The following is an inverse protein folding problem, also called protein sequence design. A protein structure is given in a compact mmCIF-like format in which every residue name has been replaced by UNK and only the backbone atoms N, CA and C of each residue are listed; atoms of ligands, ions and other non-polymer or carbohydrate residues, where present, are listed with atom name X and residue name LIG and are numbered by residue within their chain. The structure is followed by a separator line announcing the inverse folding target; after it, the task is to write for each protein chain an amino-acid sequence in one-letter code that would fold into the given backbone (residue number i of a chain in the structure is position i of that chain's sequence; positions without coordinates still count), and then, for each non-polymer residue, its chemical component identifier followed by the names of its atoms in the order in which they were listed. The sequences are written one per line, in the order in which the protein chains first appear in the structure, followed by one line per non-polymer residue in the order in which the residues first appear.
data_IF_892305046479
#
_entry.id   IF_892305046479
#
_cell.length_a   1.000
_cell.length_b   1.000
_cell.length_c   1.000
_cell.angle_alpha   90.00
_cell.angle_beta   90.00
_cell.angle_gamma   90.00
#
_symmetry.space_group_name_H-M   'P 1'
#
loop_
_entity.id
_entity.type
_entity.pdbx_description
1 polymer ?
#
# COMPACT_ATOMS: atom_id res chain seq x y z
N UNK A 1 6.72 9.86 23.36
CA UNK A 1 8.26 10.51 23.85
C UNK A 1 8.31 9.51 25.19
N UNK A 2 10.08 8.95 25.24
CA UNK A 2 10.63 8.44 26.46
C UNK A 2 10.54 9.59 27.09
N UNK A 3 11.51 9.38 28.21
CA UNK A 3 11.14 9.82 29.50
C UNK A 3 12.58 11.62 29.80
N UNK A 4 13.00 11.07 28.44
CA UNK A 4 14.19 12.46 28.00
C UNK A 4 14.08 12.79 26.74
N UNK A 5 12.83 12.92 26.36
CA UNK A 5 11.85 13.10 25.16
C UNK A 5 12.61 12.99 23.47
N UNK A 6 12.85 11.83 23.59
CA UNK A 6 13.24 10.93 22.54
C UNK A 6 11.49 10.24 21.78
N UNK A 7 11.85 10.57 20.36
CA UNK A 7 10.61 10.03 19.55
C UNK A 7 10.31 8.82 19.50
N UNK A 8 9.51 8.22 20.61
CA UNK A 8 9.39 6.71 20.03
C UNK A 8 8.07 5.94 19.23
N UNK A 9 6.90 7.10 19.04
CA UNK A 9 6.42 7.33 17.51
C UNK A 9 5.61 8.58 17.29
N UNK A 10 5.91 8.70 15.78
CA UNK A 10 5.12 9.62 15.69
C UNK A 10 4.36 9.96 14.34
N UNK A 11 3.73 10.60 13.75
CA UNK A 11 2.98 10.73 12.70
C UNK A 11 4.23 11.44 11.40
N UNK A 12 3.86 10.89 10.70
CA UNK A 12 4.55 11.17 9.25
C UNK A 12 3.67 11.67 8.14
N UNK A 13 3.84 12.47 7.50
CA UNK A 13 3.12 12.86 6.25
C UNK A 13 3.49 12.15 5.30
N UNK A 14 2.78 12.04 4.25
CA UNK A 14 3.11 10.84 3.62
C UNK A 14 2.15 11.41 2.48
N UNK A 15 2.61 11.07 1.32
CA UNK A 15 1.95 12.02 -0.22
C UNK A 15 1.36 10.38 -0.99
N UNK A 16 0.02 10.03 -1.47
CA UNK A 16 0.06 9.26 -2.11
C UNK A 16 -0.92 9.73 -3.45
N UNK A 17 -0.22 9.38 -4.32
CA UNK A 17 -1.00 9.57 -5.57
C UNK A 17 -1.92 8.63 -6.35
N UNK A 18 -2.97 9.02 -6.65
CA UNK A 18 -4.35 8.59 -7.12
C UNK A 18 -4.52 8.92 -8.34
N UNK A 19 -5.48 8.29 -9.02
CA UNK A 19 -5.97 8.21 -10.08
C UNK A 19 -6.82 7.80 -10.46
N UNK A 20 -7.98 9.21 -11.31
CA UNK A 20 -9.60 9.22 -11.09
C UNK A 20 -9.63 8.07 -12.54
N UNK A 21 -10.51 6.87 -11.63
CA UNK A 21 -10.98 6.05 -12.91
C UNK A 21 -12.21 6.79 -14.34
N UNK A 22 -12.33 7.05 -14.14
CA UNK A 22 -13.53 7.90 -14.76
C UNK A 22 -13.63 9.18 -14.83
N UNK A 23 -12.23 9.95 -14.83
CA UNK A 23 -11.79 11.30 -15.51
C UNK A 23 -12.17 11.27 -16.84
N UNK A 24 -13.34 12.79 -17.04
CA UNK A 24 -13.53 12.64 -18.94
C UNK A 24 -12.67 13.51 -19.23
N UNK A 25 -11.78 13.12 -19.73
CA UNK A 25 -10.98 13.45 -20.58
C UNK A 25 -11.15 13.47 -22.10
N UNK A 26 -12.14 13.86 -23.24
CA UNK A 26 -12.82 13.69 -24.20
C UNK A 26 -12.69 14.95 -25.05
N UNK A 27 -12.96 15.98 -24.27
CA UNK A 27 -12.31 16.96 -24.42
C UNK A 27 -10.46 17.69 -24.98
N UNK A 28 -10.15 17.39 -23.57
CA UNK A 28 -8.60 17.39 -24.09
C UNK A 28 -8.10 16.74 -24.86
N UNK A 29 -8.57 15.15 -24.97
CA UNK A 29 -8.14 14.37 -26.02
C UNK A 29 -8.54 15.01 -27.39
N UNK A 30 -9.83 15.36 -27.62
CA UNK A 30 -9.79 16.41 -28.85
C UNK A 30 -9.40 17.66 -29.16
N UNK A 31 -8.88 18.82 -28.37
CA UNK A 31 -8.31 19.45 -28.46
C UNK A 31 -6.78 18.74 -28.87
N UNK A 32 -6.50 17.45 -28.49
CA UNK A 32 -5.07 17.60 -28.88
C UNK A 32 -5.02 16.13 -30.36
N UNK A 33 -6.43 15.99 -31.17
CA UNK A 33 -6.46 15.07 -32.14
C UNK A 33 -5.98 13.72 -31.34
N UNK A 34 -6.28 13.36 -30.81
CA UNK A 34 -6.12 11.90 -30.46
C UNK A 34 -7.38 11.43 -29.50
N UNK A 35 -7.36 9.89 -29.24
CA UNK A 35 -7.70 9.15 -28.66
C UNK A 35 -7.79 9.26 -27.09
N UNK A 36 -9.14 9.25 -26.63
CA UNK A 36 -8.98 9.66 -24.86
C UNK A 36 -7.98 8.19 -24.24
N UNK A 37 -7.88 7.16 -25.01
CA UNK A 37 -6.72 5.79 -24.69
C UNK A 37 -5.49 6.65 -24.48
N UNK A 38 -5.18 7.23 -25.73
CA UNK A 38 -3.71 7.66 -25.75
C UNK A 38 -3.20 9.20 -24.84
N UNK A 39 -4.58 9.78 -24.72
CA UNK A 39 -4.25 10.71 -23.88
C UNK A 39 -4.01 10.15 -21.89
N UNK A 40 -5.01 9.33 -22.06
CA UNK A 40 -4.77 8.18 -20.58
C UNK A 40 -3.39 8.03 -20.82
N UNK A 41 -2.82 7.07 -21.37
CA UNK A 41 -1.44 6.49 -21.79
C UNK A 41 -0.19 7.58 -21.43
N UNK A 42 -0.63 8.96 -22.36
CA UNK A 42 0.61 9.93 -22.09
C UNK A 42 0.66 10.60 -20.30
N UNK A 43 -0.86 10.84 -20.21
CA UNK A 43 -0.40 11.08 -18.66
C UNK A 43 -0.21 10.15 -17.85
N UNK A 44 -0.28 8.98 -17.97
CA UNK A 44 0.39 7.93 -16.89
C UNK A 44 1.97 7.76 -17.50
N UNK A 45 2.31 7.59 -18.67
CA UNK A 45 4.09 8.23 -18.72
C UNK A 45 4.76 9.50 -18.61
N UNK A 46 4.14 10.18 -18.42
CA UNK A 46 4.64 11.34 -17.92
C UNK A 46 4.60 11.24 -16.37
N UNK A 47 3.67 10.79 -16.00
CA UNK A 47 3.42 10.79 -14.39
C UNK A 47 4.65 9.69 -13.55
N UNK A 48 4.80 8.69 -14.67
CA UNK A 48 5.84 7.23 -14.12
C UNK A 48 7.24 8.26 -14.34
N UNK A 49 7.49 9.41 -15.86
CA UNK A 49 8.64 9.89 -15.62
C UNK A 49 9.04 10.70 -14.62
N UNK A 50 8.17 11.44 -13.38
CA UNK A 50 8.40 12.27 -12.44
C UNK A 50 8.51 11.72 -11.58
N UNK A 51 7.81 10.60 -11.61
CA UNK A 51 8.40 9.96 -10.22
C UNK A 51 9.82 8.88 -10.07
N UNK A 52 10.26 8.18 -11.40
CA UNK A 52 11.53 7.49 -11.30
C UNK A 52 12.46 8.71 -11.42
N UNK A 53 12.85 10.56 -11.68
CA UNK A 53 13.63 11.31 -11.93
C UNK A 53 13.39 11.60 -10.28
N UNK A 54 12.56 11.44 -9.48
CA UNK A 54 12.58 11.42 -7.99
C UNK A 54 13.20 10.27 -7.14
N UNK A 55 13.68 9.30 -7.47
CA UNK A 55 13.32 8.06 -6.99
C UNK A 55 12.43 7.15 -6.71
N UNK A 56 11.27 7.53 -6.75
CA UNK A 56 9.69 7.21 -6.30
C UNK A 56 9.70 5.87 -7.42
N UNK A 57 8.79 4.92 -6.98
CA UNK A 57 8.25 4.16 -8.02
C UNK A 57 6.88 4.07 -7.91
N UNK A 58 6.06 3.23 -8.61
CA UNK A 58 4.41 2.81 -9.07
C UNK A 58 4.73 2.00 -7.37
N UNK A 59 3.25 1.95 -6.82
CA UNK A 59 2.90 0.84 -5.91
C UNK A 59 1.99 -0.32 -6.37
N UNK A 60 1.12 -0.32 -7.72
CA UNK A 60 0.79 -1.10 -8.52
C UNK A 60 1.62 -1.61 -9.60
N UNK A 61 1.15 -3.05 -9.43
CA UNK A 61 2.20 -4.37 -10.27
C UNK A 61 1.15 -4.76 -11.04
N UNK A 62 1.48 -4.91 -12.39
CA UNK A 62 0.61 -6.13 -13.44
C UNK A 62 1.40 -7.79 -12.90
N UNK A 63 0.31 -8.62 -13.27
CA UNK A 63 0.82 -9.67 -12.91
C UNK A 63 1.72 -10.23 -14.09
N UNK A 64 2.27 -9.84 -15.16
CA UNK A 64 3.25 -9.58 -16.21
C UNK A 64 4.84 -9.09 -15.59
N UNK A 65 5.97 -9.36 -15.69
CA UNK A 65 7.39 -9.06 -15.30
C UNK A 65 8.25 -9.29 -16.55
N UNK A 66 9.27 -9.13 -16.66
CA UNK A 66 10.44 -9.09 -17.82
C UNK A 66 11.21 -10.32 -16.92
N UNK A 67 12.30 -10.99 -17.57
CA UNK A 67 13.12 -12.11 -17.16
C UNK A 67 14.29 -10.86 -17.02
N UNK A 68 15.34 -11.56 -17.07
CA UNK A 68 16.62 -11.39 -17.34
C UNK A 68 17.27 -11.23 -18.93
N UNK A 69 16.77 -11.69 -19.49
CA UNK A 69 16.99 -11.99 -21.11
C UNK A 69 15.81 -11.33 -21.49
N UNK A 70 14.91 -10.33 -21.12
CA UNK A 70 13.76 -9.65 -21.52
C UNK A 70 12.76 -10.38 -22.14
N UNK A 71 12.21 -11.81 -21.43
CA UNK A 71 11.47 -12.41 -22.05
C UNK A 71 10.21 -12.19 -20.70
N UNK A 72 8.86 -12.25 -21.69
CA UNK A 72 7.95 -11.70 -20.60
C UNK A 72 7.49 -13.44 -19.92
N UNK A 73 7.25 -13.21 -18.66
CA UNK A 73 6.56 -14.29 -17.82
C UNK A 73 5.57 -13.85 -16.94
N UNK A 74 4.49 -14.83 -16.69
CA UNK A 74 3.72 -14.09 -15.35
C UNK A 74 4.00 -14.52 -13.95
N UNK A 75 3.89 -13.42 -13.18
CA UNK A 75 4.66 -13.36 -11.53
C UNK A 75 3.06 -14.28 -10.59
N UNK A 76 1.79 -14.72 -11.66
CA UNK A 76 1.24 -15.35 -10.73
C UNK A 76 0.69 -16.80 -11.55
N UNK A 77 0.34 -17.52 -10.73
CA UNK A 77 -0.34 -19.11 -11.59
C UNK A 77 -1.88 -19.67 -10.90
N UNK A 78 -2.18 -20.74 -11.11
CA UNK A 78 -3.60 -21.40 -11.42
C UNK A 78 -4.60 -20.74 -10.84
N UNK A 79 -5.32 -20.60 -9.96
CA UNK A 79 -6.48 -19.68 -10.13
C UNK A 79 -6.74 -17.89 -10.26
N UNK A 80 -5.54 -17.37 -9.58
CA UNK A 80 -5.30 -16.04 -9.79
C UNK A 80 -4.86 -15.58 -11.06
N UNK A 81 -4.05 -16.73 -11.89
CA UNK A 81 -3.59 -16.51 -13.66
C UNK A 81 -5.51 -16.57 -14.19
N UNK A 82 -6.07 -17.64 -13.90
CA UNK A 82 -7.52 -17.50 -14.76
C UNK A 82 -8.37 -16.42 -14.24
N UNK A 83 -8.04 -15.59 -12.77
CA UNK A 83 -8.84 -14.15 -12.97
C UNK A 83 -8.13 -13.68 -13.55
N UNK A 84 -6.75 -12.68 -13.76
CA UNK A 84 -6.06 -12.45 -14.23
C UNK A 84 -6.39 -12.31 -16.23
N UNK A 85 -6.72 -13.81 -16.55
CA UNK A 85 -7.16 -14.06 -17.89
C UNK A 85 -8.79 -13.63 -17.93
N UNK A 86 -9.57 -13.42 -17.03
CA UNK A 86 -10.83 -13.38 -17.37
C UNK A 86 -11.35 -11.78 -17.15
N UNK A 87 -10.44 -11.38 -16.24
CA UNK A 87 -10.53 -9.92 -16.44
C UNK A 87 -9.91 -9.04 -17.36
N UNK A 88 -8.68 -9.27 -17.84
CA UNK A 88 -8.14 -8.95 -19.52
C UNK A 88 -9.44 -9.32 -20.44
N UNK A 89 -9.47 -10.76 -20.75
CA UNK A 89 -10.80 -10.75 -21.69
C UNK A 89 -12.10 -10.50 -21.67
N UNK A 90 -12.80 -10.16 -20.61
CA UNK A 90 -14.06 -9.77 -20.33
C UNK A 90 -14.36 -10.93 -20.13
N UNK A 91 -14.37 -12.30 -19.59
CA UNK A 91 -14.47 -13.57 -19.17
C UNK A 91 -15.36 -13.40 -17.65
N UNK A 92 -16.62 -13.75 -17.61
CA UNK A 92 -17.65 -13.86 -16.35
C UNK A 92 -17.44 -15.38 -15.81
N UNK A 93 -17.08 -16.58 -16.37
CA UNK A 93 -15.68 -17.26 -16.14
C UNK A 93 -15.13 -18.14 -16.64
N UNK A 94 -14.17 -18.91 -16.15
CA UNK A 94 -13.20 -19.66 -16.74
C UNK A 94 -13.43 -20.49 -18.05
N UNK A 95 -14.90 -20.87 -18.20
CA UNK A 95 -16.00 -21.59 -19.53
C UNK A 95 -15.58 -21.05 -20.40
N UNK A 96 -16.17 -19.53 -20.06
CA UNK A 96 -16.39 -17.96 -21.41
C UNK A 96 -15.19 -17.97 -21.76
N UNK A 97 -14.10 -18.57 -21.61
CA UNK A 97 -12.36 -18.38 -22.89
C UNK A 97 -12.33 -19.33 -23.38
N UNK A 98 -12.02 -18.76 -24.27
CA UNK A 98 -11.35 -19.67 -25.55
C UNK A 98 -10.52 -20.50 -25.38
N UNK A 99 -10.09 -22.08 -25.62
CA UNK A 99 -8.70 -22.39 -25.57
C UNK A 99 -7.22 -21.37 -25.99
N UNK A 100 -7.39 -20.42 -27.09
CA UNK A 100 -6.15 -19.96 -27.06
C UNK A 100 -6.45 -18.77 -26.12
N UNK A 101 -7.21 -18.17 -25.12
CA UNK A 101 -7.51 -17.46 -24.29
C UNK A 101 -6.90 -17.84 -22.85
N UNK A 102 -7.15 -19.61 -22.67
CA UNK A 102 -6.86 -20.05 -21.41
C UNK A 102 -5.41 -19.98 -21.29
N UNK A 103 -4.92 -20.72 -22.36
CA UNK A 103 -3.45 -21.02 -22.86
C UNK A 103 -2.51 -19.64 -23.26
N UNK A 104 -3.08 -18.44 -23.16
CA UNK A 104 -2.48 -17.50 -23.81
C UNK A 104 -0.99 -17.00 -23.10
N UNK A 105 0.49 -17.03 -23.56
CA UNK A 105 1.47 -16.86 -22.95
C UNK A 105 1.57 -14.95 -22.22
N UNK A 106 2.55 -15.12 -21.63
CA UNK A 106 2.53 -13.73 -21.13
C UNK A 106 2.64 -12.46 -22.32
N UNK A 107 3.34 -12.88 -23.08
CA UNK A 107 3.82 -12.07 -24.22
C UNK A 107 2.38 -11.86 -24.73
N UNK A 108 1.33 -12.78 -25.42
CA UNK A 108 0.11 -12.61 -26.12
C UNK A 108 -0.57 -11.64 -25.39
N UNK A 109 -0.60 -11.97 -24.02
CA UNK A 109 -1.50 -11.41 -23.24
C UNK A 109 -1.47 -9.98 -23.07
N UNK A 110 0.29 -9.53 -23.00
CA UNK A 110 0.97 -8.00 -23.15
C UNK A 110 0.72 -7.48 -24.19
N UNK A 111 0.78 -8.13 -25.78
CA UNK A 111 0.03 -7.47 -27.11
C UNK A 111 -0.98 -7.49 -27.19
N UNK A 112 -2.01 -8.03 -26.30
CA UNK A 112 -3.87 -7.87 -26.42
C UNK A 112 -3.99 -6.57 -25.46
N UNK A 113 -3.19 -6.53 -24.26
CA UNK A 113 -3.79 -5.05 -23.72
C UNK A 113 -2.91 -3.88 -24.30
N UNK A 114 -1.68 -4.10 -24.98
CA UNK A 114 -0.94 -2.64 -25.67
C UNK A 114 -2.32 -2.58 -26.66
N UNK A 115 -2.71 -3.58 -27.59
CA UNK A 115 -3.81 -3.12 -28.91
C UNK A 115 -4.63 -2.00 -28.41
N UNK A 116 -4.96 -1.86 -29.84
CA UNK A 116 -6.22 -0.77 -29.84
C UNK A 116 -7.35 -1.88 -29.07
N UNK A 117 -7.67 -2.99 -29.09
CA UNK A 117 -8.92 -3.63 -28.74
C UNK A 117 -8.60 -3.17 -27.38
N UNK A 118 -7.75 -3.08 -26.22
CA UNK A 118 -7.99 -2.57 -25.15
C UNK A 118 -7.51 -1.04 -24.82
N UNK A 119 -6.32 -1.24 -24.42
CA UNK A 119 -5.79 0.19 -23.96
C UNK A 119 -4.79 1.62 -25.10
N UNK A 120 -4.64 0.99 -26.56
CA UNK A 120 -4.38 1.33 -27.25
C UNK A 120 -3.19 2.38 -26.84
N UNK A 121 -1.65 1.68 -26.73
CA UNK A 121 -0.40 2.12 -26.41
C UNK A 121 0.76 2.11 -27.29
N UNK A 122 0.63 3.28 -27.36
CA UNK A 122 1.45 3.34 -28.80
C UNK A 122 3.23 2.64 -28.75
N UNK A 123 3.29 2.09 -29.98
CA UNK A 123 4.65 1.65 -30.13
C UNK A 123 6.06 1.96 -30.04
N UNK A 124 5.81 3.60 -29.80
CA UNK A 124 7.21 4.81 -29.16
C UNK A 124 7.65 3.85 -27.75
N UNK A 125 6.75 3.26 -27.08
CA UNK A 125 7.31 2.90 -25.66
C UNK A 125 8.11 1.56 -25.72
N UNK A 126 9.29 1.66 -24.83
CA UNK A 126 9.79 0.29 -24.46
C UNK A 126 8.57 -0.51 -24.06
N UNK A 127 9.12 -1.83 -23.85
CA UNK A 127 8.41 -2.72 -23.21
C UNK A 127 8.30 -2.72 -21.75
N UNK A 128 9.38 -2.47 -21.24
CA UNK A 128 9.34 -1.87 -19.42
C UNK A 128 8.35 -0.41 -19.26
N UNK A 129 8.24 0.29 -20.07
CA UNK A 129 7.40 1.17 -19.90
C UNK A 129 5.79 1.20 -20.39
N UNK A 130 6.05 0.22 -21.09
CA UNK A 130 4.64 -0.41 -21.22
C UNK A 130 3.94 -1.39 -20.43
N UNK A 131 4.54 -1.60 -19.87
CA UNK A 131 4.37 -2.80 -18.79
C UNK A 131 3.77 -1.95 -17.50
N UNK A 132 4.52 -0.70 -17.00
CA UNK A 132 4.56 0.46 -15.86
C UNK A 132 2.86 0.90 -16.35
N UNK A 133 2.53 1.41 -17.71
CA UNK A 133 1.54 1.97 -17.99
C UNK A 133 0.36 1.04 -17.88
N UNK A 134 0.75 -0.53 -18.07
CA UNK A 134 -0.15 -1.47 -18.11
C UNK A 134 -0.96 -1.94 -16.63
N UNK A 135 -0.07 -1.60 -15.78
CA UNK A 135 0.40 -2.28 -14.40
C UNK A 135 -1.18 -0.91 -13.73
N UNK A 136 -0.50 0.70 -14.11
CA UNK A 136 -1.77 1.54 -14.01
C UNK A 136 -3.53 1.51 -14.82
N UNK A 137 -3.19 1.27 -16.04
CA UNK A 137 -4.28 0.94 -16.75
C UNK A 137 -5.07 0.04 -16.38
N UNK A 138 -4.42 -1.31 -15.75
CA UNK A 138 -5.30 -2.33 -15.77
C UNK A 138 -5.65 -2.41 -14.09
N UNK A 139 -5.27 -1.50 -13.24
CA UNK A 139 -5.91 -1.33 -11.95
C UNK A 139 -7.04 -0.16 -11.90
N UNK A 140 -6.79 0.81 -12.56
CA UNK A 140 -8.15 1.55 -13.01
C UNK A 140 -9.62 0.78 -13.93
N UNK A 141 -8.82 0.06 -14.49
CA UNK A 141 -9.86 -0.94 -15.37
C UNK A 141 -10.67 -1.43 -14.39
N UNK A 142 -10.13 -2.22 -13.77
CA UNK A 142 -11.24 -3.21 -12.65
C UNK A 142 -11.67 -2.43 -11.93
N UNK A 143 -11.50 -1.36 -11.45
CA UNK A 143 -12.41 -0.42 -10.77
C UNK A 143 -13.16 0.62 -11.56
N UNK A 144 -13.47 0.15 -13.07
CA UNK A 144 -14.34 0.56 -13.90
C UNK A 144 -16.06 1.40 -13.73
N UNK A 145 -16.00 0.13 -12.90
CA UNK A 145 -18.26 0.05 -12.33
C UNK A 145 -17.97 0.74 -11.75
N UNK A 146 -17.13 1.25 -10.55
CA UNK A 146 -17.17 1.82 -9.43
C UNK A 146 -17.03 3.54 -9.79
N UNK A 147 -18.05 3.99 -10.31
CA UNK A 147 -17.73 5.43 -9.87
C UNK A 147 -17.42 6.65 -8.54
N UNK A 148 -16.88 7.69 -9.11
CA UNK A 148 -16.49 8.37 -8.23
C UNK A 148 -15.15 7.77 -7.35
N UNK A 149 -14.50 6.29 -7.56
CA UNK A 149 -13.31 6.01 -7.24
C UNK A 149 -11.98 6.32 -7.61
N UNK A 150 -11.41 6.78 -6.97
CA UNK A 150 -9.39 7.20 -6.88
C UNK A 150 -8.78 5.58 -6.87
N UNK A 151 -8.13 5.15 -7.80
CA UNK A 151 -7.20 4.23 -7.46
C UNK A 151 -5.54 4.50 -7.37
N UNK A 152 -5.12 4.34 -5.84
CA UNK A 152 -4.07 4.63 -5.90
C UNK A 152 -2.97 4.37 -6.35
N UNK A 153 -1.76 4.79 -7.50
CA UNK A 153 -1.13 4.63 -8.03
C UNK A 153 0.39 4.21 -7.43
N UNK A 154 0.37 5.41 -6.59
CA UNK A 154 1.57 5.35 -5.75
C UNK A 154 2.01 5.97 -4.73
N UNK A 155 2.07 5.35 -3.30
CA UNK A 155 2.01 5.28 -2.61
C UNK A 155 3.50 6.01 -1.39
N UNK A 156 3.24 6.62 -0.82
CA UNK A 156 4.46 7.40 0.26
C UNK A 156 5.46 8.07 -1.26
N UNK A 157 5.01 8.80 -1.58
CA UNK A 157 6.13 9.34 -2.71
C UNK A 157 6.56 10.72 -2.03
N UNK A 158 8.28 11.01 -2.57
CA UNK A 158 8.95 12.06 -1.84
C UNK A 158 8.28 13.58 -2.13
N UNK A 159 8.30 14.33 -1.61
CA UNK A 159 8.15 15.52 -1.24
C UNK A 159 8.11 16.45 -2.55
N UNK A 160 9.34 15.97 -3.56
CA UNK A 160 9.86 16.34 -4.90
C UNK A 160 8.90 15.95 -5.68
N UNK A 161 8.39 14.80 -5.70
CA UNK A 161 7.41 13.93 -6.76
C UNK A 161 6.15 14.94 -6.13
N UNK A 162 5.84 14.84 -4.85
CA UNK A 162 4.26 16.06 -4.84
C UNK A 162 4.51 17.23 -5.27
N UNK A 163 5.55 18.06 -5.22
CA UNK A 163 5.50 19.41 -6.01
C UNK A 163 5.71 19.23 -7.20
N UNK A 164 6.31 18.14 -8.05
CA UNK A 164 6.73 18.25 -9.36
C UNK A 164 4.90 18.09 -9.80
N UNK A 165 4.81 16.82 -9.74
CA UNK A 165 2.97 16.70 -10.11
C UNK A 165 2.31 17.33 -9.55
N UNK A 166 1.84 17.89 -8.54
CA UNK A 166 1.31 19.49 -8.05
C UNK A 166 1.57 20.41 -9.55
N UNK A 167 2.90 20.87 -10.00
CA UNK A 167 2.94 22.10 -10.48
C UNK A 167 2.66 21.51 -12.31
N UNK A 168 2.44 20.30 -12.57
CA UNK A 168 1.70 19.87 -13.62
C UNK A 168 0.58 18.99 -14.04
N UNK A 169 -0.26 19.41 -12.45
CA UNK A 169 -1.57 19.03 -12.20
C UNK A 169 -2.51 19.43 -13.56
N UNK A 170 -2.35 20.89 -14.32
CA UNK A 170 -3.33 20.95 -15.90
C UNK A 170 -2.90 20.13 -17.25
N UNK A 171 -1.76 19.77 -16.85
CA UNK A 171 -1.51 18.24 -18.19
C UNK A 171 -1.28 16.95 -17.51
N UNK A 172 -1.81 16.41 -16.30
CA UNK A 172 -2.22 15.75 -15.59
C UNK A 172 -3.17 15.31 -14.88
N UNK A 173 -4.26 15.16 -16.07
CA UNK A 173 -5.19 15.46 -15.79
C UNK A 173 -6.29 14.07 -15.57
N UNK A 174 -6.86 13.86 -14.40
CA UNK A 174 -7.37 12.38 -13.28
C UNK A 174 -6.40 12.20 -12.78
N UNK A 175 -4.85 12.32 -12.36
CA UNK A 175 -4.35 12.73 -11.01
C UNK A 175 -5.04 13.56 -10.02
N UNK A 176 -4.46 13.02 -8.96
CA UNK A 176 -4.43 13.59 -7.27
C UNK A 176 -3.79 12.78 -6.72
N UNK A 177 -3.37 14.15 -5.76
CA UNK A 177 -2.39 13.61 -5.01
C UNK A 177 -2.99 13.89 -3.58
N UNK A 178 -3.31 12.79 -2.44
CA UNK A 178 -3.81 12.62 -0.74
C UNK A 178 -2.67 13.21 -0.53
N UNK A 179 -2.73 13.76 1.13
CA UNK A 179 -1.76 13.80 1.93
C UNK A 179 -2.49 13.09 3.25
N UNK A 180 -1.82 11.84 3.47
CA UNK A 180 -1.95 10.92 4.43
C UNK A 180 -1.01 10.78 5.99
N UNK A 181 -1.33 10.14 7.08
CA UNK A 181 -0.81 10.48 8.04
C UNK A 181 -0.10 9.11 8.23
N UNK A 182 0.84 8.70 8.37
CA UNK A 182 1.82 7.51 8.35
C UNK A 182 1.82 7.37 9.83
N UNK A 183 1.72 6.76 10.87
CA UNK A 183 2.38 6.68 12.33
C UNK A 183 3.71 4.94 12.12
N UNK A 184 4.64 5.62 12.22
CA UNK A 184 6.08 5.86 12.30
C UNK A 184 7.26 5.02 13.71
N UNK A 185 7.38 4.16 13.86
CA UNK A 185 7.76 3.56 15.20
C UNK A 185 9.09 3.33 15.02
N UNK A 186 10.02 4.14 15.78
CA UNK A 186 11.33 4.47 15.91
C UNK A 186 11.47 3.31 16.87
N UNK A 187 12.62 2.72 16.99
CA UNK A 187 13.56 1.56 17.53
C UNK A 187 12.27 0.46 17.83
N UNK A 188 11.33 0.31 17.31
CA UNK A 188 10.32 -0.78 17.23
C UNK A 188 10.85 -2.39 17.98
N UNK A 189 12.49 -3.00 17.60
CA UNK A 189 12.31 -4.04 18.49
C UNK A 189 12.27 -4.37 19.69
N UNK A 190 12.86 -2.81 20.21
CA UNK A 190 12.83 -2.52 21.60
C UNK A 190 11.49 -2.06 22.22
N UNK A 191 10.78 -1.37 21.31
CA UNK A 191 9.23 -0.91 21.92
C UNK A 191 8.13 -1.41 21.85
N UNK A 192 8.13 -2.41 20.90
CA UNK A 192 6.88 -3.01 19.73
C UNK A 192 5.72 -3.54 20.95
N UNK A 193 6.56 -4.13 21.96
CA UNK A 193 5.28 -4.78 23.24
C UNK A 193 4.85 -3.56 24.24
N UNK A 194 5.53 -2.63 23.92
CA UNK A 194 4.68 -1.63 24.85
C UNK A 194 3.79 -0.53 24.46
N UNK A 195 4.28 -0.38 23.55
CA UNK A 195 3.73 0.58 21.91
C UNK A 195 2.74 0.24 21.31
N UNK A 196 2.56 -1.21 21.13
CA UNK A 196 2.04 -1.83 20.24
C UNK A 196 1.68 -0.94 19.02
N UNK A 197 0.72 -1.30 18.06
CA UNK A 197 0.57 -1.26 17.17
C UNK A 197 -0.91 -0.48 16.51
N UNK A 198 -1.05 0.39 15.23
CA UNK A 198 -2.51 1.20 14.83
C UNK A 198 -2.61 -0.44 13.38
N UNK A 199 -4.09 0.05 13.54
CA UNK A 199 -4.53 -0.86 12.08
C UNK A 199 -6.29 -0.84 11.98
N UNK A 200 -6.57 -1.55 10.68
CA UNK A 200 -7.71 -1.14 10.57
C UNK A 200 -9.11 -1.85 11.28
N UNK A 201 -9.56 -0.41 11.54
CA UNK A 201 -11.28 -0.66 12.24
C UNK A 201 -11.89 -1.83 11.99
N UNK A 202 -12.21 -3.19 12.73
CA UNK A 202 -13.33 -4.12 12.42
C UNK A 202 -14.64 -3.63 12.47
N UNK A 203 -15.51 -3.89 12.17
CA UNK A 203 -17.16 -3.59 12.46
C UNK A 203 -17.09 -3.65 13.52
N UNK A 204 -16.86 -5.02 14.27
CA UNK A 204 -17.31 -5.19 15.82
C UNK A 204 -16.78 -4.08 16.61
N UNK A 205 -15.34 -3.74 16.24
CA UNK A 205 -14.86 -2.23 17.08
C UNK A 205 -15.44 -1.03 16.90
N UNK A 206 -16.17 -1.32 15.41
CA UNK A 206 -16.76 0.24 14.82
C UNK A 206 -18.01 0.24 15.26
N UNK A 207 -18.79 -0.49 15.50
CA UNK A 207 -19.99 -0.63 16.38
C UNK A 207 -19.93 -0.25 18.38
N UNK A 208 -18.73 -0.85 18.50
CA UNK A 208 -18.23 -0.66 20.21
C UNK A 208 -18.25 0.51 20.47
N UNK A 209 -16.63 1.29 19.49
CA UNK A 209 -16.50 2.71 19.57
C UNK A 209 -17.32 3.60 19.62
N UNK A 210 -18.55 3.40 18.17
CA UNK A 210 -19.27 4.49 17.80
C UNK A 210 -20.62 4.30 19.10
N UNK A 211 -20.57 3.48 19.57
CA UNK A 211 -22.21 3.49 20.77
C UNK A 211 -21.60 4.31 21.43
N UNK A 212 -20.21 4.49 21.67
CA UNK A 212 -19.70 5.52 23.12
C UNK A 212 -19.75 6.72 22.69
N UNK A 213 -19.72 7.43 21.53
CA UNK A 213 -19.30 8.50 21.11
C UNK A 213 -20.22 9.51 20.51
N UNK A 214 -20.44 10.49 20.42
CA UNK A 214 -20.99 11.71 19.67
C UNK A 214 -21.22 11.76 18.07
N UNK A 215 -22.10 12.14 17.35
CA UNK A 215 -22.02 11.95 16.44
C UNK A 215 -20.92 12.38 14.93
N UNK A 216 -20.17 13.74 15.62
CA UNK A 216 -19.26 14.42 15.03
C UNK A 216 -17.70 13.87 15.30
N UNK A 217 -17.62 12.77 16.21
CA UNK A 217 -16.63 12.13 16.73
C UNK A 217 -16.35 10.84 16.47
N UNK A 218 -17.48 9.71 15.49
CA UNK A 218 -17.48 8.49 14.89
C UNK A 218 -16.71 8.39 13.91
N UNK A 219 -16.25 6.99 14.50
CA UNK A 219 -14.88 6.56 13.51
C UNK A 219 -15.60 6.27 12.01
N UNK A 220 -15.01 6.09 10.96
CA UNK A 220 -15.24 5.59 9.25
C UNK A 220 -14.64 4.44 9.56
N UNK A 221 -15.31 3.66 8.42
CA UNK A 221 -15.36 1.99 8.12
C UNK A 221 -13.98 1.98 7.72
N UNK A 222 -13.33 3.16 7.39
CA UNK A 222 -11.50 3.14 6.92
C UNK A 222 -10.61 3.46 8.06
N UNK A 223 -11.26 3.78 8.96
CA UNK A 223 -10.62 4.47 10.53
C UNK A 223 -9.15 3.41 10.50
N UNK A 224 -7.97 3.74 10.97
CA UNK A 224 -7.55 3.69 11.63
C UNK A 224 -7.38 3.48 13.15
N UNK A 225 -6.72 2.59 14.09
CA UNK A 225 -6.74 2.55 15.56
C UNK A 225 -5.90 1.93 15.93
N UNK A 226 -5.54 2.25 17.46
CA UNK A 226 -4.35 1.20 17.93
C UNK A 226 -5.16 -0.28 18.47
N UNK A 227 -4.79 -1.00 18.12
CA UNK A 227 -4.91 -2.58 18.31
C UNK A 227 -3.90 -3.40 19.83
N UNK A 228 -2.83 -3.05 20.18
CA UNK A 228 -2.26 -3.07 20.72
C UNK A 228 -1.51 -2.45 21.79
N UNK A 229 -1.20 -2.46 22.94
CA UNK A 229 -0.43 -1.82 23.80
C UNK A 229 -0.84 -0.37 24.14
N UNK A 230 -0.04 0.83 24.18
CA UNK A 230 -0.40 2.26 24.38
C UNK A 230 -1.40 2.93 23.20
N UNK A 231 -0.87 2.25 22.28
CA UNK A 231 -1.84 2.89 21.16
C UNK A 231 -3.19 2.68 21.51
N UNK A 232 -2.99 1.19 21.89
CA UNK A 232 -4.88 1.01 22.04
C UNK A 232 -5.46 1.46 23.50
N UNK A 233 -4.39 1.76 24.48
CA UNK A 233 -4.99 1.85 25.86
C UNK A 233 -5.22 3.51 25.98
N UNK A 234 -4.87 3.91 25.02
CA UNK A 234 -4.78 5.97 24.74
C UNK A 234 -5.07 5.99 23.30
N UNK A 235 -6.10 5.24 23.41
CA UNK A 235 -6.24 5.76 21.32
C UNK A 235 -7.19 7.10 21.72
N UNK A 236 -7.82 7.31 22.35
CA UNK A 236 -9.13 8.09 22.70
C UNK A 236 -7.89 9.76 22.78
N UNK A 237 -7.03 9.60 23.39
CA UNK A 237 -6.17 11.07 23.57
C UNK A 237 -5.31 11.05 21.92
N UNK A 238 -4.91 10.09 21.68
CA UNK A 238 -3.39 9.64 20.49
C UNK A 238 -4.16 10.34 19.24
N UNK A 239 -5.49 9.80 18.83
CA UNK A 239 -6.39 10.12 17.84
C UNK A 239 -6.64 11.72 17.17
N UNK A 240 -6.72 12.54 18.00
CA UNK A 240 -7.05 13.89 17.52
C UNK A 240 -8.69 13.89 17.14
N UNK A 241 -9.00 14.89 15.86
CA UNK A 241 -9.78 14.87 15.21
C UNK A 241 -9.95 14.92 13.69
N UNK A 242 -10.45 13.80 13.46
CA UNK A 242 -10.46 14.11 11.79
C UNK A 242 -11.35 15.73 11.35
N UNK A 243 -10.76 15.95 9.96
CA UNK A 243 -11.07 17.10 9.10
C UNK A 243 -12.12 16.54 7.95
N UNK A 244 -12.80 17.06 7.65
CA UNK A 244 -14.13 16.99 6.74
C UNK A 244 -14.04 18.38 6.05
N UNK A 245 -14.71 17.70 4.47
CA UNK A 245 -15.03 18.93 4.09
C UNK A 245 -16.75 18.21 2.87
N UNK A 246 -17.26 19.69 3.13
CA UNK A 246 -18.62 19.63 1.96
C UNK A 246 -18.21 19.67 0.77
N UNK A 247 -18.67 19.31 -0.03
CA UNK A 247 -18.56 19.85 -1.76
C UNK A 247 -19.50 19.91 -2.36
N UNK A 248 -20.00 20.69 -3.21
CA UNK A 248 -20.71 20.40 -4.50
C UNK A 248 -20.26 19.66 -5.42
N UNK A 249 -20.44 18.13 -6.05
CA UNK A 249 -20.17 17.49 -7.04
C UNK A 249 -20.96 17.39 -8.43
N UNK A 250 -20.49 17.75 -9.71
CA UNK A 250 -21.68 17.22 -11.08
C UNK A 250 -21.74 16.11 -10.99
N UNK A 251 -22.58 15.84 -12.06
CA UNK A 251 -22.71 14.38 -12.06
C UNK A 251 -21.51 13.34 -12.66
N UNK A 252 -20.33 14.45 -12.89
CA UNK A 252 -19.25 13.65 -12.90
C UNK A 252 -18.43 13.41 -12.39
N UNK A 253 -18.45 14.11 -11.26
CA UNK A 253 -18.02 14.00 -9.65
C UNK A 253 -16.54 14.58 -9.65
N UNK A 254 -17.25 16.33 -10.54
CA UNK A 254 -16.16 17.37 -10.41
C UNK A 254 -16.34 18.25 -9.56
N UNK A 255 -16.08 18.65 -8.52
CA UNK A 255 -16.07 20.39 -7.66
C UNK A 255 -16.21 21.10 -7.78
N UNK A 256 -17.74 21.65 -7.63
CA UNK A 256 -18.02 22.87 -8.45
C UNK A 256 -17.92 23.77 -7.29
N UNK A 257 -18.53 23.58 -6.21
CA UNK A 257 -17.83 24.68 -4.93
C UNK A 257 -17.77 23.51 -3.91
N UNK A 258 -16.53 24.18 -2.87
CA UNK A 258 -16.61 23.48 -1.59
C UNK A 258 -17.41 24.51 -0.37
N UNK A 259 -18.71 23.83 0.21
CA UNK A 259 -19.48 24.45 1.20
C UNK A 259 -18.87 24.40 2.78
N UNK A 260 -18.13 23.45 2.92
CA UNK A 260 -18.02 23.76 4.37
C UNK A 260 -16.53 22.50 4.28
N UNK A 261 -15.47 23.09 5.33
CA UNK A 261 -14.27 22.69 5.38
C UNK A 261 -13.75 22.61 7.07
N UNK A 262 -13.77 21.61 7.78
CA UNK A 262 -13.16 21.60 9.21
C UNK A 262 -11.47 20.78 8.75
N UNK A 263 -10.74 21.72 9.58
CA UNK A 263 -9.43 22.10 9.12
C UNK A 263 -8.93 19.73 10.42
N UNK A 264 -7.73 18.79 10.04
CA UNK A 264 -7.87 18.09 10.96
C UNK A 264 -7.00 18.87 12.76
N UNK A 265 -7.32 18.19 13.81
CA UNK A 265 -6.80 18.16 14.99
C UNK A 265 -5.76 17.32 15.52
N UNK A 266 -4.32 17.91 15.66
CA UNK A 266 -3.42 16.61 16.26
C UNK A 266 -4.01 16.11 17.51
N UNK A 267 -4.14 15.05 17.86
CA UNK A 267 -4.05 14.35 19.03
C UNK A 267 -3.25 14.97 20.50
N UNK A 268 -3.08 14.03 21.51
CA UNK A 268 -1.76 14.68 22.46
C UNK A 268 -1.11 14.07 22.56
N UNK A 269 -0.03 14.51 22.41
CA UNK A 269 1.50 13.73 23.33
C UNK A 269 1.66 13.18 24.61
N UNK A 270 2.06 11.80 24.47
CA UNK A 270 2.17 10.49 25.45
C UNK A 270 3.45 11.05 26.16
N UNK A 271 4.36 11.51 27.19
CA UNK A 271 5.03 11.09 27.45
C UNK A 271 5.37 9.75 28.49
N UNK A 272 6.64 8.71 28.04
CA UNK A 272 6.42 7.70 29.38
C UNK A 272 7.53 7.58 30.41
N UNK A 273 7.55 6.69 31.18
CA UNK A 273 8.69 7.02 31.88
C UNK A 273 9.60 5.90 32.10
N UNK A 274 9.89 5.62 30.65
CA UNK A 274 10.92 4.56 30.12
C UNK A 274 12.10 5.41 29.85
N UNK A 275 13.18 5.12 29.90
CA UNK A 275 14.29 5.28 29.03
C UNK A 275 14.92 4.24 28.16
N UNK A 276 14.87 5.27 26.85
CA UNK A 276 14.98 4.58 25.48
C UNK A 276 16.71 3.98 25.79
N UNK A 277 17.50 4.69 26.00
CA UNK A 277 19.06 3.50 26.29
C UNK A 277 19.01 2.57 27.03
N UNK A 278 18.41 2.77 28.43
CA UNK A 278 18.44 1.78 29.25
C UNK A 278 17.37 0.61 28.67
N UNK A 279 16.71 0.74 27.69
CA UNK A 279 15.90 -0.19 27.61
C UNK A 279 16.68 -0.95 26.40
N UNK A 280 17.25 -0.29 25.69
CA UNK A 280 17.99 -0.95 24.21
C UNK A 280 19.28 -1.84 25.16
N UNK A 281 19.87 -1.32 26.53
CA UNK A 281 20.70 -1.65 26.83
C UNK A 281 20.52 -3.04 27.27
N UNK A 282 19.12 -3.07 28.47
CA UNK A 282 18.78 -4.08 28.90
C UNK A 282 18.25 -5.38 27.89
N UNK A 283 17.86 -5.30 26.95
CA UNK A 283 17.63 -5.88 25.38
C UNK A 283 18.11 -7.07 24.89
N UNK A 284 19.81 -6.01 24.51
CA UNK A 284 21.08 -6.59 23.80
C UNK A 284 21.51 -7.10 25.11
N UNK A 285 21.46 -6.56 26.56
CA UNK A 285 22.11 -7.79 27.01
C UNK A 285 21.51 -9.43 28.13
N UNK A 286 20.33 -8.65 27.30
CA UNK A 286 19.94 -10.43 27.43
C UNK A 286 19.16 -11.50 26.56
N UNK A 287 19.86 -10.23 25.28
CA UNK A 287 19.61 -11.08 23.80
C UNK A 287 21.40 -12.20 23.86
N UNK A 288 22.51 -11.21 24.57
CA UNK A 288 23.55 -11.68 24.54
C UNK A 288 23.42 -13.24 25.63
N UNK A 289 23.24 -12.98 27.02
CA UNK A 289 23.30 -14.06 27.64
C UNK A 289 22.11 -14.90 27.32
N UNK A 290 20.90 -14.72 26.93
CA UNK A 290 20.32 -15.84 26.01
C UNK A 290 21.08 -16.80 24.95
N UNK A 291 21.72 -15.95 24.26
CA UNK A 291 22.21 -17.03 23.10
C UNK A 291 23.35 -17.48 23.78
N UNK A 292 23.72 -16.86 24.88
CA UNK A 292 25.62 -17.69 24.96
C UNK A 292 24.87 -18.78 26.03
N UNK A 293 23.52 -18.94 26.65
CA UNK A 293 23.31 -20.01 27.56
C UNK A 293 22.73 -21.48 26.21
N UNK A 294 22.35 -20.53 25.37
CA UNK A 294 21.80 -21.54 23.92
C UNK A 294 22.88 -22.44 23.56
N UNK A 295 23.97 -21.16 22.79
CA UNK A 295 24.84 -21.96 22.25
C UNK A 295 25.46 -23.03 23.08
N UNK A 296 25.93 -23.27 24.33
CA UNK A 296 26.74 -23.91 25.31
C UNK A 296 25.79 -25.44 25.85
N UNK A 297 24.62 -25.05 25.83
CA UNK A 297 23.69 -25.86 25.72
C UNK A 297 23.76 -26.88 24.60
N UNK A 298 23.88 -26.23 23.71
CA UNK A 298 23.43 -26.68 22.52
C UNK A 298 23.97 -28.56 21.96
N UNK A 299 23.46 -29.16 21.58
CA UNK A 299 23.92 -30.60 21.64
C UNK A 299 23.53 -31.06 19.93
N UNK A 300 24.06 -31.47 19.51
CA UNK A 300 23.56 -32.25 18.03
C UNK A 300 23.10 -33.71 18.00
N UNK A 301 21.87 -33.65 18.97
CA UNK A 301 21.42 -34.69 19.30
C UNK A 301 19.92 -34.85 18.65
N UNK A 302 19.10 -35.28 18.74
CA UNK A 302 17.67 -35.46 18.22
C UNK A 302 16.98 -35.52 19.59
N UNK A 303 17.83 -35.97 20.61
CA UNK A 303 16.54 -35.89 22.06
C UNK A 303 17.35 -36.10 22.81
N UNK A 304 17.45 -35.27 24.41
CA UNK A 304 18.64 -35.41 25.57
C UNK A 304 17.45 -35.98 26.57
N UNK A 305 17.94 -36.49 27.81
CA UNK A 305 17.38 -36.39 28.75
C UNK A 305 18.31 -35.70 29.68
N UNK A 306 19.00 -35.37 29.55
CA UNK A 306 19.67 -34.01 30.30
C UNK A 306 19.09 -33.16 30.99
N UNK A 307 18.98 -32.26 31.66
CA UNK A 307 18.02 -31.09 31.95
C UNK A 307 18.11 -30.01 31.11
N UNK A 308 19.59 -29.81 31.00
CA UNK A 308 20.13 -28.74 30.39
C UNK A 308 20.73 -28.27 28.96
N UNK A 309 20.92 -29.79 28.57
CA UNK A 309 21.06 -29.62 26.96
C UNK A 309 19.57 -29.20 26.47
N UNK A 310 20.46 -28.72 25.03
CA UNK A 310 18.86 -28.25 24.23
C UNK A 310 19.29 -29.20 22.58
N UNK A 311 18.32 -29.91 22.24
CA UNK A 311 18.73 -30.57 21.33
C UNK A 311 18.37 -29.71 20.13
N UNK A 312 19.67 -30.09 18.53
CA UNK A 312 19.60 -29.17 17.63
C UNK A 312 17.95 -29.17 17.15
N UNK A 313 17.74 -29.94 17.57
CA UNK A 313 15.93 -30.36 17.07
C UNK A 313 14.96 -29.57 17.06
N UNK A 314 15.17 -29.08 18.15
CA UNK A 314 14.22 -27.88 18.94
C UNK A 314 14.48 -26.94 18.82
N UNK A 315 15.69 -26.44 18.72
CA UNK A 315 16.00 -24.99 17.59
C UNK A 315 15.20 -24.93 16.24
N UNK A 316 15.79 -26.41 15.48
CA UNK A 316 14.89 -26.36 14.45
C UNK A 316 13.13 -25.97 14.06
N UNK A 317 13.03 -26.67 15.18
CA UNK A 317 11.38 -26.57 15.01
C UNK A 317 11.13 -25.10 15.54
N UNK A 318 11.93 -24.99 16.70
CA UNK A 318 11.23 -23.17 16.99
C UNK A 318 11.47 -22.61 15.59
N UNK A 319 12.31 -22.98 14.82
CA UNK A 319 12.90 -21.73 13.77
C UNK A 319 11.30 -21.74 12.36
N UNK A 320 10.90 -23.25 12.62
CA UNK A 320 9.86 -23.58 12.09
C UNK A 320 8.49 -22.70 12.34
N UNK A 321 8.44 -23.18 13.97
CA UNK A 321 7.03 -22.66 13.99
C UNK A 321 6.86 -21.11 14.10
N UNK A 322 7.65 -20.30 14.02
CA UNK A 322 8.39 -18.86 13.95
C UNK A 322 8.51 -18.90 12.57
N UNK A 323 8.00 -19.27 11.58
CA UNK A 323 8.14 -19.22 10.13
C UNK A 323 9.74 -18.18 9.59
N UNK A 324 10.64 -18.44 10.15
CA UNK A 324 12.06 -18.33 9.80
C UNK A 324 12.84 -19.02 8.79
N UNK A 325 12.34 -20.66 8.61
CA UNK A 325 13.13 -21.08 7.68
C UNK A 325 11.75 -21.69 6.84
N UNK A 326 11.40 -22.38 6.02
CA UNK A 326 10.60 -22.96 5.20
C UNK A 326 10.82 -24.10 5.02
N UNK A 327 9.74 -25.24 5.10
CA UNK A 327 10.68 -26.67 4.51
C UNK A 327 10.59 -27.10 3.02
#
# INVERSE_FOLDING_TARGET
FDCNGNLLAYNESSYNLSFTSNADLSEAAAEKDITENELRNEIVYKTILILEQNGDSLSVKLPISLDANGNMKFTISGAQLNTFYMNVFGASSVDDLTDKQKNATAREVFDYMRSDELFNISDEYSDAYVLKILAVRYEVWLNRYQQYMTVDIANNISQQSYAAITENMDTLLGMDVSIESNRVYNDAIYFSHIIGYIGNISNEELEEYNAKLPDNQKYSTNAMIGKLGLEQSYEEQLRGTDGSQKMYVDNMGKVLEIIDKTDTVAGNDIYLTLDTDLQKYCYNALEKELSAIILTNLKNVTSSTEKDDIPITEVYYGLFDNNIIDM
#
